data_IF_849075431260
#
_entry.id   IF_849075431260
#
_cell.length_a   1.000
_cell.length_b   1.000
_cell.length_c   1.000
_cell.angle_alpha   90.00
_cell.angle_beta   90.00
_cell.angle_gamma   90.00
#
_symmetry.space_group_name_H-M   'P 1'
#
loop_
_entity.id
_entity.type
_entity.pdbx_description
1 polymer ?
#
# COMPACT_ATOMS: atom_id res chain seq x y z
N UNK A 1 1.88 17.83 -20.20
CA UNK A 1 1.74 16.68 -20.94
C UNK A 1 2.69 15.75 -20.52
N UNK A 2 2.48 14.17 -19.85
CA UNK A 2 3.00 13.55 -19.34
C UNK A 2 2.81 12.56 -20.24
N UNK A 3 4.28 12.09 -20.40
CA UNK A 3 4.72 10.81 -21.56
C UNK A 3 3.80 9.54 -20.75
N UNK A 4 3.72 8.44 -21.65
CA UNK A 4 3.13 7.53 -21.20
C UNK A 4 4.14 7.14 -20.37
N UNK A 5 5.41 6.87 -20.65
CA UNK A 5 6.32 6.24 -19.79
C UNK A 5 6.77 6.91 -18.41
N UNK A 6 6.20 8.28 -18.13
CA UNK A 6 6.43 8.90 -16.84
C UNK A 6 5.56 8.84 -15.87
N UNK A 7 4.22 8.52 -16.80
CA UNK A 7 2.94 8.27 -15.97
C UNK A 7 3.46 6.96 -15.75
N UNK A 8 3.84 6.02 -16.83
CA UNK A 8 3.83 4.45 -16.24
C UNK A 8 5.13 4.64 -14.89
N UNK A 9 5.97 5.46 -14.84
CA UNK A 9 7.19 5.36 -14.05
C UNK A 9 6.53 6.04 -12.20
N UNK A 10 5.47 7.02 -12.36
CA UNK A 10 4.89 7.10 -11.47
C UNK A 10 3.88 6.04 -10.63
N UNK A 11 3.55 5.60 -11.48
CA UNK A 11 2.62 4.00 -11.21
C UNK A 11 3.43 3.06 -10.72
N UNK A 12 4.34 2.88 -10.85
CA UNK A 12 5.35 2.46 -10.51
C UNK A 12 6.25 2.39 -9.03
N UNK A 13 6.22 3.06 -9.47
CA UNK A 13 6.88 4.74 -7.62
C UNK A 13 5.49 4.29 -6.33
N UNK A 14 4.22 4.61 -6.92
CA UNK A 14 3.27 4.24 -6.15
C UNK A 14 3.15 2.91 -5.75
N UNK A 15 2.74 2.07 -6.34
CA UNK A 15 2.94 0.86 -6.06
C UNK A 15 4.33 0.18 -5.11
N UNK A 16 5.17 0.52 -5.59
CA UNK A 16 6.39 0.18 -4.78
C UNK A 16 6.02 0.90 -2.91
N UNK A 17 5.59 2.48 -2.97
CA UNK A 17 5.14 2.49 -1.66
C UNK A 17 4.43 2.25 -0.77
N UNK A 18 2.96 1.71 -1.48
CA UNK A 18 2.08 0.71 -0.97
C UNK A 18 2.23 -0.32 -0.25
N UNK A 19 3.65 -1.11 -1.49
CA UNK A 19 3.70 -2.46 -0.68
C UNK A 19 5.47 -2.38 0.55
N UNK A 20 5.60 -1.17 0.69
CA UNK A 20 6.55 -0.73 1.71
C UNK A 20 5.46 0.18 3.06
N UNK A 21 4.31 0.40 2.37
CA UNK A 21 3.48 0.73 3.94
C UNK A 21 2.79 -0.48 4.31
N UNK A 22 2.76 -1.55 3.58
CA UNK A 22 2.23 -2.99 3.59
C UNK A 22 3.13 -3.65 4.61
N UNK A 23 3.84 -3.74 4.19
CA UNK A 23 5.62 -4.24 5.48
C UNK A 23 5.36 -3.49 6.69
N UNK A 24 5.73 -2.52 6.51
CA UNK A 24 5.44 -1.41 7.75
C UNK A 24 4.80 -1.86 9.04
N UNK A 25 3.56 -1.76 8.65
CA UNK A 25 2.41 -1.94 8.93
C UNK A 25 1.74 -3.78 9.17
N UNK A 26 2.39 -4.63 8.66
CA UNK A 26 1.62 -5.72 8.79
C UNK A 26 3.32 -6.58 9.95
N UNK A 27 4.38 -6.49 9.35
CA UNK A 27 5.76 -7.31 9.79
C UNK A 27 6.33 -6.02 10.72
N UNK A 28 6.09 -5.15 10.92
CA UNK A 28 6.98 -4.12 12.53
C UNK A 28 6.03 -3.67 13.02
N UNK A 29 4.54 -3.26 12.79
CA UNK A 29 3.80 -2.44 13.53
C UNK A 29 3.17 -3.57 14.37
N UNK A 30 2.44 -4.69 13.62
CA UNK A 30 1.50 -5.47 14.12
C UNK A 30 2.60 -6.63 15.16
N UNK A 31 3.45 -7.16 14.61
CA UNK A 31 4.05 -8.10 14.73
C UNK A 31 4.90 -7.69 16.14
N UNK A 32 5.50 -6.57 16.14
CA UNK A 32 6.17 -5.57 17.73
C UNK A 32 4.78 -5.32 18.79
N UNK A 33 3.50 -5.32 18.25
CA UNK A 33 2.54 -5.12 19.67
C UNK A 33 2.99 -5.86 20.84
N UNK A 34 3.32 -7.26 20.79
CA UNK A 34 3.38 -8.07 21.37
C UNK A 34 4.33 -8.01 22.50
N UNK A 35 5.94 -6.79 21.98
CA UNK A 35 6.72 -6.02 23.06
C UNK A 35 6.77 -5.05 23.95
N UNK A 36 5.10 -4.13 23.40
CA UNK A 36 5.04 -3.12 23.95
C UNK A 36 4.18 -3.44 25.79
N UNK A 37 5.20 -4.05 26.52
CA UNK A 37 4.25 -4.48 27.75
C UNK A 37 3.91 -3.55 28.16
N UNK A 38 3.85 -2.02 28.54
CA UNK A 38 3.54 -0.93 28.90
C UNK A 38 1.82 -0.37 28.49
N UNK A 39 1.86 -0.93 27.00
CA UNK A 39 0.17 -1.03 26.88
C UNK A 39 -0.28 -2.28 27.26
N UNK A 40 -1.61 -1.77 27.65
CA UNK A 40 -2.86 -3.04 28.10
C UNK A 40 -3.30 -3.53 26.80
N UNK A 41 -3.82 -4.96 26.91
CA UNK A 41 -4.42 -5.60 26.24
C UNK A 41 -5.16 -4.96 25.39
N UNK A 42 -6.41 -4.13 25.66
CA UNK A 42 -7.60 -3.44 24.82
C UNK A 42 -7.10 -2.57 23.71
N UNK A 43 -5.57 -1.99 24.36
CA UNK A 43 -4.87 -0.39 23.57
C UNK A 43 -4.68 -1.63 22.51
N UNK A 44 -3.71 -2.67 22.57
CA UNK A 44 -3.30 -3.46 21.34
C UNK A 44 -3.18 -3.74 20.68
N UNK A 45 -5.04 -4.44 20.93
CA UNK A 45 -6.13 -5.24 19.92
C UNK A 45 -6.87 -3.31 19.21
N UNK A 46 -7.29 -2.46 19.83
CA UNK A 46 -7.18 -1.36 19.43
C UNK A 46 -6.53 -1.18 17.78
N UNK A 47 -5.02 -1.26 18.07
CA UNK A 47 -4.05 -0.95 17.40
C UNK A 47 -3.85 -2.09 16.53
N UNK A 48 -3.61 -2.78 16.55
CA UNK A 48 -4.05 -4.29 15.66
C UNK A 48 -5.27 -3.89 14.25
N UNK A 49 -6.43 -3.39 14.90
CA UNK A 49 -7.30 -3.48 14.23
C UNK A 49 -7.37 -2.29 13.30
N UNK A 50 -7.01 -1.28 13.79
CA UNK A 50 -6.85 -0.22 12.73
C UNK A 50 -5.53 -0.40 12.03
N UNK A 51 -4.27 -0.92 12.25
CA UNK A 51 -3.65 -1.02 11.18
C UNK A 51 -3.59 -2.15 10.91
N UNK A 52 -4.54 -3.31 10.75
CA UNK A 52 -5.42 -4.31 9.86
C UNK A 52 -6.27 -3.77 9.03
N UNK A 53 -6.84 -2.78 9.11
CA UNK A 53 -7.64 -1.71 8.19
C UNK A 53 -6.82 -0.87 7.25
N UNK A 54 -5.60 -0.01 7.60
CA UNK A 54 -4.86 0.17 6.75
C UNK A 54 -4.30 -0.67 5.71
N UNK A 55 -4.01 -2.15 6.17
CA UNK A 55 -3.25 -2.58 5.69
C UNK A 55 -4.46 -3.22 4.38
N UNK A 56 -5.11 -3.82 4.86
CA UNK A 56 -6.75 -4.06 3.61
C UNK A 56 -6.58 -2.61 2.60
N UNK A 57 -7.16 -1.52 3.30
CA UNK A 57 -6.74 -0.37 1.91
C UNK A 57 -5.74 -0.55 1.15
N UNK A 58 -4.41 -0.57 1.86
CA UNK A 58 -3.33 -0.63 1.74
C UNK A 58 -2.95 -1.76 -0.19
N UNK A 59 -3.79 -2.68 0.02
CA UNK A 59 -4.07 -3.85 -1.15
C UNK A 59 -4.65 -4.05 -1.65
N UNK A 60 -6.08 -3.14 -1.66
CA UNK A 60 -6.82 -2.84 -2.24
C UNK A 60 -6.16 -1.25 -3.14
N UNK A 61 -5.35 -0.55 -2.91
CA UNK A 61 -4.62 0.58 -3.21
C UNK A 61 -3.30 -0.59 -4.67
N UNK A 62 -3.00 -1.28 -4.12
CA UNK A 62 -1.91 -1.88 -4.76
C UNK A 62 -2.61 -2.57 -5.83
N UNK A 63 -3.88 -2.99 -5.63
CA UNK A 63 -4.66 -4.01 -6.85
C UNK A 63 -5.25 -2.77 -8.08
N UNK A 64 -5.84 -2.02 -7.17
CA UNK A 64 -5.97 -0.88 -8.39
C UNK A 64 -4.77 0.22 -9.57
N UNK A 65 -3.57 0.03 -8.65
CA UNK A 65 -2.32 0.82 -9.37
C UNK A 65 -2.24 -0.29 -10.86
N UNK A 66 -1.95 -1.84 -10.11
CA UNK A 66 -1.57 -2.25 -11.09
C UNK A 66 -2.38 -2.74 -12.09
N UNK A 67 -3.69 -2.22 -11.85
CA UNK A 67 -5.01 -2.03 -13.08
C UNK A 67 -4.29 -1.07 -13.92
N UNK A 68 -4.63 -0.09 -13.21
CA UNK A 68 -4.08 1.41 -14.33
C UNK A 68 -2.61 1.20 -14.96
N UNK A 69 -1.40 0.70 -14.47
CA UNK A 69 -0.75 0.10 -14.77
C UNK A 69 -0.75 -0.56 -16.39
N UNK A 70 -1.31 -1.91 -16.29
CA UNK A 70 -1.85 -2.83 -17.30
C UNK A 70 -2.74 -2.12 -18.01
N UNK A 71 -4.02 -0.94 -17.85
CA UNK A 71 -4.49 -0.52 -18.93
C UNK A 71 -3.63 0.77 -19.32
N UNK A 72 -2.81 1.04 -19.16
CA UNK A 72 -1.53 2.53 -19.48
C UNK A 72 -0.89 1.47 -20.40
N UNK A 73 -0.39 0.43 -19.73
CA UNK A 73 0.73 -0.18 -20.56
C UNK A 73 -0.04 -0.73 -22.02
N UNK A 74 -1.35 -1.53 -21.97
CA UNK A 74 -2.16 -2.20 -22.76
C UNK A 74 -3.18 -0.73 -24.18
N UNK A 75 -3.14 0.26 -23.82
CA UNK A 75 -3.60 1.19 -24.34
C UNK A 75 -2.47 1.58 -25.41
N UNK A 76 -2.66 1.39 -26.27
CA UNK A 76 -2.32 1.88 -28.40
C UNK A 76 -2.97 3.77 -28.19
N UNK A 77 -2.79 4.13 -27.22
CA UNK A 77 -2.83 5.44 -27.42
C UNK A 77 -2.04 6.14 -26.81
N UNK A 78 -1.03 7.17 -26.85
CA UNK A 78 -0.53 8.33 -26.26
C UNK A 78 -1.66 8.70 -25.02
N UNK A 79 -1.21 8.14 -23.68
CA UNK A 79 -2.24 8.69 -22.92
C UNK A 79 -2.05 9.96 -22.83
N UNK A 80 -2.98 10.68 -23.23
CA UNK A 80 -3.38 12.48 -23.28
C UNK A 80 -2.20 12.58 -24.62
#
# INVERSE_FOLDING_TARGET
MIKKKQLIEKLYNALDSEEEANNQFYDYTIKSLKYYKWLSEDKKEKVQNIVSKLKDDTQRHKNVIEKLIQDVEESEKDVF
#
